data_IF_911457169253
#
_entry.id   IF_911457169253
#
_cell.length_a   1.000
_cell.length_b   1.000
_cell.length_c   1.000
_cell.angle_alpha   90.00
_cell.angle_beta   90.00
_cell.angle_gamma   90.00
#
_symmetry.space_group_name_H-M   'P 1'
#
loop_
_entity.id
_entity.type
_entity.pdbx_description
1 polymer ?
#
# COMPACT_ATOMS: atom_id res chain seq x y z
N UNK A 1 -4.66 6.22 12.45
CA UNK A 1 -6.01 5.80 11.38
C UNK A 1 -5.78 4.34 10.57
N UNK A 2 -6.20 3.14 10.92
CA UNK A 2 -6.25 2.07 10.28
C UNK A 2 -7.36 1.81 8.95
N UNK A 3 -6.72 1.54 7.56
CA UNK A 3 -7.10 1.50 6.37
C UNK A 3 -6.74 -0.25 5.71
N UNK A 4 -8.12 -0.66 5.18
CA UNK A 4 -7.44 -2.05 4.16
C UNK A 4 -6.95 -1.45 3.08
N UNK A 5 -6.34 -2.09 2.73
CA UNK A 5 -5.27 -1.77 1.48
C UNK A 5 -5.06 -3.16 0.38
N UNK A 6 -5.74 -2.89 -0.70
CA UNK A 6 -5.20 -4.54 -1.57
C UNK A 6 -4.46 -3.83 -2.84
N UNK A 7 -3.66 -5.02 -2.67
CA UNK A 7 -1.81 -4.56 -3.38
C UNK A 7 -2.05 -5.24 -4.72
N UNK A 8 -2.28 -4.54 -5.94
CA UNK A 8 -2.15 -5.48 -7.26
C UNK A 8 -0.92 -4.66 -7.88
N UNK A 9 0.24 -6.02 -7.75
CA UNK A 9 1.45 -5.93 -8.66
C UNK A 9 1.62 -6.10 -9.97
N UNK A 10 3.07 -5.59 -10.35
CA UNK A 10 2.50 -5.32 -11.77
C UNK A 10 1.80 -4.97 -12.77
N UNK A 11 1.27 -3.52 -12.40
CA UNK A 11 0.78 -2.71 -12.36
C UNK A 11 1.84 -1.64 -13.51
N UNK A 12 1.28 -1.43 -14.71
CA UNK A 12 2.11 -0.28 -15.80
C UNK A 12 2.31 0.77 -14.90
N UNK A 13 2.15 1.45 -13.56
CA UNK A 13 2.04 3.05 -13.30
C UNK A 13 1.34 2.48 -11.83
N UNK A 14 2.11 3.18 -11.15
CA UNK A 14 1.87 3.32 -9.45
C UNK A 14 0.43 3.91 -9.49
N UNK A 15 -0.13 3.70 -8.52
CA UNK A 15 -1.65 4.44 -8.36
C UNK A 15 -2.37 4.12 -6.73
N UNK A 16 -3.07 5.38 -6.33
CA UNK A 16 -3.72 4.98 -5.00
C UNK A 16 -5.09 5.30 -5.74
N UNK A 17 -5.73 4.61 -5.57
CA UNK A 17 -7.19 4.60 -5.84
C UNK A 17 -8.44 4.07 -4.47
N UNK A 18 -9.01 5.31 -4.15
CA UNK A 18 -10.07 4.73 -2.84
C UNK A 18 -11.18 4.38 -3.34
N UNK A 19 -11.86 3.33 -2.82
CA UNK A 19 -13.00 2.25 -3.39
C UNK A 19 -13.62 2.20 -1.93
N UNK A 20 -14.53 2.64 -1.85
CA UNK A 20 -15.70 2.69 -1.07
C UNK A 20 -14.91 2.80 1.03
N UNK A 21 -15.04 1.33 1.07
CA UNK A 21 -14.22 0.80 2.41
C UNK A 21 -12.71 0.76 2.08
N UNK A 22 -11.95 0.32 1.22
CA UNK A 22 -10.67 -0.33 0.93
C UNK A 22 -10.13 0.83 0.27
N UNK A 23 -8.62 0.59 0.12
CA UNK A 23 -7.60 1.13 -0.87
C UNK A 23 -7.31 0.18 -1.83
N UNK A 24 -7.11 0.88 -3.13
CA UNK A 24 -6.77 -0.08 -4.28
C UNK A 24 -5.25 0.43 -4.58
N UNK A 25 -4.27 -0.41 -4.30
CA UNK A 25 -2.98 0.39 -4.58
C UNK A 25 -2.04 -0.60 -5.72
N UNK A 26 -2.16 0.09 -6.92
CA UNK A 26 -1.40 -0.50 -7.57
C UNK A 26 0.24 -0.02 -8.24
N UNK A 27 0.99 -0.98 -7.91
CA UNK A 27 2.23 -0.98 -7.75
C UNK A 27 3.05 -1.62 -8.71
N UNK A 28 4.11 -1.10 -9.54
CA UNK A 28 5.01 -1.54 -10.76
C UNK A 28 5.74 -2.87 -9.74
N UNK A 29 6.46 -2.81 -8.91
CA UNK A 29 6.83 -3.56 -8.43
C UNK A 29 6.59 -5.40 -8.24
N UNK A 30 7.50 -5.93 -9.12
CA UNK A 30 6.89 -7.30 -8.92
C UNK A 30 7.15 -7.75 -7.11
N UNK A 31 6.21 -9.06 -7.19
CA UNK A 31 5.92 -9.10 -5.42
C UNK A 31 7.27 -10.10 -4.94
N UNK A 32 8.28 -10.00 -5.42
CA UNK A 32 9.30 -9.82 -4.96
C UNK A 32 9.90 -9.73 -3.38
N UNK A 33 10.05 -10.24 -2.62
CA UNK A 33 9.65 -9.92 -0.88
C UNK A 33 10.52 -9.09 -0.82
N UNK A 34 9.82 -8.04 -0.06
CA UNK A 34 9.32 -6.52 0.25
C UNK A 34 9.66 -5.11 -0.66
N UNK A 35 9.92 -5.67 -1.96
CA UNK A 35 9.64 -4.48 -2.69
C UNK A 35 8.06 -3.99 -2.74
N UNK A 36 7.35 -4.70 -3.35
CA UNK A 36 5.75 -4.13 -3.38
C UNK A 36 5.18 -3.78 -1.52
N UNK A 37 5.78 -3.92 -0.54
CA UNK A 37 5.48 -3.06 0.68
C UNK A 37 6.30 -2.14 0.72
N UNK A 38 7.84 -1.77 0.00
CA UNK A 38 8.50 -0.23 -0.49
C UNK A 38 7.37 0.22 -0.69
N UNK A 39 7.29 0.01 -1.85
CA UNK A 39 6.10 1.03 -3.01
C UNK A 39 4.46 1.33 -2.68
N UNK A 40 4.35 0.54 -2.02
CA UNK A 40 2.68 0.65 -1.31
C UNK A 40 3.22 1.75 -0.17
N UNK A 41 4.51 1.47 0.98
CA UNK A 41 4.49 2.60 1.58
C UNK A 41 4.67 4.11 1.39
N UNK A 42 5.59 3.81 0.08
CA UNK A 42 5.90 5.26 -0.42
C UNK A 42 4.71 6.02 -0.83
N UNK A 43 3.84 5.06 -2.35
CA UNK A 43 2.44 5.59 -2.54
C UNK A 43 1.29 6.48 -1.64
N UNK A 44 1.44 5.10 -0.58
CA UNK A 44 0.49 5.72 0.40
C UNK A 44 1.07 6.97 1.19
N UNK A 45 2.43 7.14 1.33
CA UNK A 45 3.15 8.33 2.06
C UNK A 45 2.67 9.60 0.95
N UNK A 46 2.89 9.32 -0.07
CA UNK A 46 2.93 10.51 -1.36
C UNK A 46 1.13 10.77 -1.11
N UNK A 47 0.32 10.07 -1.16
CA UNK A 47 -1.10 10.21 -1.23
C UNK A 47 -1.59 10.59 0.26
N UNK A 48 -1.61 10.48 0.93
CA UNK A 48 -1.60 10.70 2.46
C UNK A 48 -0.92 12.37 2.88
N UNK A 49 0.04 12.43 2.35
CA UNK A 49 1.13 13.79 2.47
C UNK A 49 1.09 13.31 3.85
N UNK A 50 1.90 12.08 4.34
CA UNK A 50 1.96 11.80 5.77
C UNK A 50 3.69 10.71 5.70
N UNK A 51 4.77 10.96 6.42
CA UNK A 51 6.07 10.65 6.23
C UNK A 51 5.70 9.19 6.54
N UNK A 52 6.81 8.47 5.81
CA UNK A 52 6.62 6.88 5.61
C UNK A 52 6.57 6.28 6.87
N UNK A 53 7.55 6.81 7.71
CA UNK A 53 7.46 6.15 9.06
C UNK A 53 6.16 6.20 9.79
N UNK A 54 5.15 7.31 9.49
CA UNK A 54 4.04 7.00 10.40
C UNK A 54 2.98 5.81 9.30
N UNK A 55 3.87 5.00 8.41
CA UNK A 55 2.87 4.42 7.73
C UNK A 55 3.41 2.43 8.03
N UNK A 56 2.59 1.94 8.72
CA UNK A 56 3.17 0.72 9.16
C UNK A 56 1.81 -0.52 8.73
N UNK A 57 2.81 -1.48 7.74
CA UNK A 57 1.70 -2.45 7.79
C UNK A 57 1.26 -3.53 9.19
N UNK A 58 0.45 -3.70 9.24
CA UNK A 58 0.01 -4.24 10.55
C UNK A 58 -0.44 -5.76 10.50
N UNK A 59 -0.92 -6.34 9.49
CA UNK A 59 -1.38 -7.03 8.65
C UNK A 59 -1.03 -7.76 6.99
N UNK A 60 -0.87 -8.74 6.76
CA UNK A 60 -1.42 -9.08 5.57
C UNK A 60 0.05 -9.09 4.73
N UNK A 61 1.25 -9.27 5.29
CA UNK A 61 2.68 -9.01 4.66
C UNK A 61 2.83 -9.82 3.84
N UNK A 62 2.27 -11.30 3.49
CA UNK A 62 2.17 -12.43 2.57
C UNK A 62 1.23 -11.91 1.85
N UNK A 63 -0.07 -11.31 1.65
CA UNK A 63 -1.38 -11.34 1.35
C UNK A 63 -1.13 -9.88 0.42
N UNK A 64 -1.83 -10.13 -0.97
CA UNK A 64 -2.59 -9.06 -1.58
C UNK A 64 -3.34 -8.02 -0.69
N UNK A 65 -4.10 -8.60 0.35
CA UNK A 65 -5.01 -7.48 1.39
C UNK A 65 -4.10 -7.72 2.06
N UNK A 66 -4.19 -6.10 2.62
CA UNK A 66 -3.29 -5.73 3.80
C UNK A 66 -4.06 -4.85 4.69
N UNK A 67 -3.97 -4.68 6.09
CA UNK A 67 -4.08 -3.96 6.65
C UNK A 67 -3.22 -2.56 6.73
N UNK A 68 -3.17 -1.50 6.95
CA UNK A 68 -1.94 -0.43 7.05
C UNK A 68 -2.42 0.40 8.12
N UNK A 69 -1.60 0.76 8.92
CA UNK A 69 -1.74 1.99 9.99
C UNK A 69 -0.98 3.12 9.67
N UNK A 70 -2.09 3.94 9.83
CA UNK A 70 -1.23 5.20 9.49
C UNK A 70 -1.22 6.57 10.58
N UNK A 71 -0.40 6.73 11.02
CA UNK A 71 -0.39 7.85 12.79
C UNK A 71 -1.21 8.81 12.19
#
# INVERSE_FOLDING_TARGET
>A
MKIKVRVRPNARETKVEQLEDEFVVSVRAHPVEGRANSELIEALSEYFRVPKSRIRIVAGLRSRKKIVEID
#
